data_IF_104833116290
#
_entry.id   IF_104833116290
#
_cell.length_a   1.000
_cell.length_b   1.000
_cell.length_c   1.000
_cell.angle_alpha   90.00
_cell.angle_beta   90.00
_cell.angle_gamma   90.00
#
_symmetry.space_group_name_H-M   'P 1'
#
loop_
_entity.id
_entity.type
_entity.pdbx_description
1 polymer ?
#
# COMPACT_ATOMS: atom_id res chain seq x y z
N UNK A 1 -12.29 10.02 -11.02
CA UNK A 1 -11.40 8.56 -11.37
C UNK A 1 -10.74 8.52 -12.63
N UNK A 2 -11.00 8.92 -13.72
CA UNK A 2 -10.39 9.00 -15.15
C UNK A 2 -8.84 9.39 -14.79
N UNK A 3 -9.42 10.94 -14.25
CA UNK A 3 -7.73 11.95 -13.77
C UNK A 3 -6.75 10.75 -12.81
N UNK A 4 -7.15 10.59 -12.38
CA UNK A 4 -6.46 9.57 -10.96
C UNK A 4 -6.11 8.32 -11.68
N UNK A 5 -6.70 7.59 -12.60
CA UNK A 5 -6.46 6.33 -13.31
C UNK A 5 -4.60 7.21 -14.03
N UNK A 6 -5.18 8.25 -14.98
CA UNK A 6 -3.82 8.71 -16.00
C UNK A 6 -2.50 9.39 -15.52
N UNK A 7 -2.89 9.70 -14.10
CA UNK A 7 -1.71 10.26 -12.89
C UNK A 7 -0.86 8.85 -12.42
N UNK A 8 -1.67 7.86 -12.12
CA UNK A 8 -1.19 6.43 -11.64
C UNK A 8 -0.41 5.42 -13.04
N UNK A 9 -1.08 5.75 -14.09
CA UNK A 9 -0.43 5.26 -15.59
C UNK A 9 0.64 5.96 -15.58
N UNK A 10 0.89 7.12 -15.46
CA UNK A 10 2.15 8.07 -16.47
C UNK A 10 3.02 7.51 -14.87
N UNK A 11 2.73 7.87 -13.65
CA UNK A 11 4.02 7.56 -12.63
C UNK A 11 4.31 5.77 -12.74
N UNK A 12 3.82 4.82 -13.18
CA UNK A 12 4.48 3.55 -13.95
C UNK A 12 4.88 3.78 -14.78
N UNK A 13 4.25 4.29 -16.02
CA UNK A 13 5.75 4.49 -17.25
C UNK A 13 6.90 5.36 -16.63
N UNK A 14 6.98 5.95 -16.12
CA UNK A 14 7.98 6.84 -15.74
C UNK A 14 9.20 5.86 -14.65
N UNK A 15 8.41 4.85 -14.00
CA UNK A 15 9.16 4.08 -12.93
C UNK A 15 10.14 3.11 -13.66
N UNK A 16 11.14 2.80 -13.23
CA UNK A 16 12.00 1.43 -14.04
C UNK A 16 12.24 0.04 -13.57
N UNK A 17 11.05 0.09 -12.65
CA UNK A 17 11.17 -1.18 -11.55
C UNK A 17 9.93 -1.88 -12.27
N UNK A 18 10.53 -3.40 -12.06
CA UNK A 18 9.50 -4.47 -12.82
C UNK A 18 7.96 -4.66 -11.90
N UNK A 19 8.53 -4.47 -10.82
CA UNK A 19 7.35 -4.68 -9.51
C UNK A 19 6.89 -3.81 -8.96
N UNK A 20 5.69 -4.07 -9.07
CA UNK A 20 4.59 -3.22 -8.29
C UNK A 20 3.72 -3.34 -7.41
N UNK A 21 2.94 -2.74 -6.32
CA UNK A 21 2.44 -3.29 -5.05
C UNK A 21 1.35 -2.20 -5.07
N UNK A 22 0.00 -2.55 -4.74
CA UNK A 22 -0.89 -1.99 -4.59
C UNK A 22 -1.32 -1.88 -3.61
N UNK A 23 -1.26 -1.07 -2.85
CA UNK A 23 -2.18 -0.88 -1.54
C UNK A 23 -3.91 -0.56 -1.36
N UNK A 24 -4.38 -1.54 -0.96
CA UNK A 24 -5.08 -1.52 -0.23
C UNK A 24 -6.05 -1.21 0.88
N UNK A 25 -6.82 -0.15 1.38
CA UNK A 25 -7.75 0.04 2.15
C UNK A 25 -7.39 -0.79 3.41
N UNK A 26 -7.96 -1.93 3.52
CA UNK A 26 -7.92 -2.96 4.27
C UNK A 26 -7.91 -4.53 3.82
N UNK A 27 -7.54 -5.75 4.37
CA UNK A 27 -7.63 -6.96 4.03
C UNK A 27 -9.36 -7.24 3.56
N UNK A 28 -10.19 -6.46 4.26
CA UNK A 28 -11.67 -6.58 4.23
C UNK A 28 -12.28 -5.49 3.12
N UNK A 29 -11.68 -4.57 2.83
CA UNK A 29 -12.30 -3.58 1.80
C UNK A 29 -11.01 -3.54 0.75
N UNK A 30 -11.26 -4.28 -0.41
CA UNK A 30 -10.15 -4.74 -1.15
C UNK A 30 -10.32 -2.93 -2.22
N UNK A 31 -10.13 -1.69 -1.90
CA UNK A 31 -9.81 0.00 -2.33
C UNK A 31 -8.95 0.04 -3.15
N UNK A 32 -8.03 0.55 -3.89
CA UNK A 32 -7.14 1.18 -4.39
C UNK A 32 -7.05 2.67 -3.22
N UNK A 33 -5.77 2.50 -2.64
CA UNK A 33 -5.56 3.45 -2.39
C UNK A 33 -3.86 4.31 -3.00
N UNK A 34 -3.18 3.55 -3.11
CA UNK A 34 -1.60 4.15 -3.23
C UNK A 34 -0.93 2.68 -4.46
N UNK A 35 -0.37 3.25 -5.09
CA UNK A 35 0.75 2.75 -5.82
C UNK A 35 2.25 2.68 -5.30
N UNK A 36 3.16 1.51 -5.15
CA UNK A 36 4.06 1.19 -4.84
C UNK A 36 5.24 0.68 -6.29
N UNK A 37 6.49 1.05 -6.42
CA UNK A 37 7.31 0.35 -6.64
C UNK A 37 8.05 -0.42 -5.59
N UNK A 38 7.99 -1.46 -6.20
CA UNK A 38 8.56 -2.54 -5.08
C UNK A 38 10.27 -3.45 -5.23
N UNK A 39 11.11 -2.97 -4.58
CA UNK A 39 12.44 -3.17 -4.48
C UNK A 39 12.81 -4.71 -3.94
N UNK A 40 12.45 -5.96 -4.46
CA UNK A 40 12.46 -7.05 -3.86
C UNK A 40 13.71 -7.76 -3.53
N UNK A 41 14.82 -6.84 -3.54
CA UNK A 41 15.93 -7.47 -3.56
C UNK A 41 16.03 -6.91 -1.63
N UNK A 42 15.85 -5.75 -2.08
CA UNK A 42 15.63 -4.91 -0.91
C UNK A 42 14.91 -4.83 0.34
N UNK A 43 13.31 -5.83 0.35
CA UNK A 43 12.72 -5.83 0.43
C UNK A 43 12.07 -4.69 1.44
N UNK A 44 11.45 -4.01 0.53
CA UNK A 44 11.00 -2.66 0.99
C UNK A 44 10.39 -2.07 -0.94
N UNK A 45 8.86 -1.43 -0.16
CA UNK A 45 8.16 -0.76 -1.73
C UNK A 45 8.01 0.74 -1.47
N UNK A 46 8.52 1.75 -2.29
CA UNK A 46 8.20 3.10 -2.25
C UNK A 46 7.21 3.77 -3.37
N UNK A 47 6.27 4.57 -2.40
CA UNK A 47 5.53 5.09 -3.02
C UNK A 47 5.46 5.88 -4.71
N UNK A 48 4.97 5.54 -5.69
CA UNK A 48 5.06 6.30 -6.41
C UNK A 48 3.87 7.35 -6.78
N UNK A 49 2.32 6.74 -6.27
CA UNK A 49 1.34 7.37 -6.40
C UNK A 49 -0.02 7.20 -5.47
N UNK A 50 -0.48 8.03 -5.52
CA UNK A 50 -1.70 8.19 -3.89
C UNK A 50 -2.73 9.03 -4.20
N UNK A 51 -3.99 8.29 -3.44
CA UNK A 51 -5.22 9.19 -4.15
C UNK A 51 -5.29 9.80 -2.31
N UNK A 52 -4.30 9.65 -1.38
CA UNK A 52 -4.11 10.58 -0.11
C UNK A 52 -2.98 11.31 -0.12
N UNK A 53 -3.07 12.29 0.84
CA UNK A 53 -2.62 13.45 0.64
C UNK A 53 -0.51 12.86 1.37
N UNK A 54 0.17 13.41 0.55
CA UNK A 54 1.68 12.80 0.59
C UNK A 54 2.47 12.17 2.15
N UNK A 55 2.07 12.88 3.21
CA UNK A 55 1.86 13.14 4.62
C UNK A 55 0.96 11.95 5.48
N UNK A 56 0.15 11.20 4.70
CA UNK A 56 -0.79 10.67 5.30
C UNK A 56 -0.49 9.52 5.27
N UNK A 57 -0.03 8.72 6.88
CA UNK A 57 -0.23 7.32 7.67
C UNK A 57 -0.46 6.20 6.97
N UNK A 58 -2.16 6.61 6.11
CA UNK A 58 -2.63 5.58 5.41
C UNK A 58 -1.78 5.30 3.97
N UNK A 59 -1.06 5.82 3.51
CA UNK A 59 -0.43 5.32 2.66
C UNK A 59 1.07 6.02 2.63
N UNK A 60 2.08 5.28 3.51
CA UNK A 60 3.70 5.81 3.95
C UNK A 60 4.25 6.10 2.54
N UNK A 61 5.13 6.93 2.72
CA UNK A 61 6.30 6.87 1.72
C UNK A 61 6.88 5.64 1.49
N UNK A 62 7.73 4.92 2.38
CA UNK A 62 8.08 3.57 2.23
C UNK A 62 7.21 2.58 3.20
N UNK A 63 7.33 1.28 2.82
CA UNK A 63 6.49 0.06 2.87
C UNK A 63 8.05 -0.83 3.52
N UNK A 64 7.91 -1.00 4.58
CA UNK A 64 9.13 -2.34 5.07
C UNK A 64 8.38 -3.58 5.56
N UNK A 65 8.81 -4.71 4.80
CA UNK A 65 8.41 -5.95 5.77
C UNK A 65 8.34 -6.15 7.39
N UNK A 66 7.01 -7.11 7.26
CA UNK A 66 6.89 -7.55 9.01
C UNK A 66 5.93 -6.80 9.33
N UNK A 67 6.39 -5.34 10.22
CA UNK A 67 5.30 -4.66 10.98
C UNK A 67 3.52 -3.89 10.59
N UNK A 68 4.36 -3.51 9.35
CA UNK A 68 3.23 -2.85 8.62
C UNK A 68 2.29 -3.17 8.15
N UNK A 69 2.37 -4.41 7.72
CA UNK A 69 1.83 -4.99 6.81
C UNK A 69 0.66 -6.56 7.65
N UNK A 70 -0.73 -6.09 7.22
CA UNK A 70 -1.18 -7.31 7.75
C UNK A 70 -1.71 -8.66 6.82
N UNK A 71 -2.06 -8.27 5.62
CA UNK A 71 -1.87 -8.96 4.24
C UNK A 71 -1.12 -8.66 3.15
N UNK A 72 -0.65 -9.95 2.86
CA UNK A 72 -0.49 -9.82 1.04
C UNK A 72 -1.24 -10.55 0.33
N UNK A 73 -1.08 -10.04 -0.77
CA UNK A 73 -2.26 -10.60 -2.33
C UNK A 73 -1.78 -10.70 -3.77
N UNK A 74 -2.50 -11.78 -4.06
CA UNK A 74 -1.64 -11.76 -5.26
C UNK A 74 -3.23 -11.79 -6.43
N UNK A 75 -3.23 -10.70 -7.24
CA UNK A 75 -4.17 -11.04 -8.39
C UNK A 75 -4.62 -11.85 -9.17
N UNK A 76 -5.49 -12.56 -9.20
CA UNK A 76 -6.03 -13.39 -10.03
C UNK A 76 -6.35 -13.40 -11.46
N UNK A 77 -5.72 -12.99 -12.16
CA UNK A 77 -6.30 -12.57 -13.99
C UNK A 77 -7.47 -13.74 -14.28
N UNK A 78 -7.59 -14.82 -14.19
CA UNK A 78 -9.08 -15.65 -14.19
C UNK A 78 -10.08 -15.67 -13.62
N UNK A 79 -9.64 -15.41 -12.39
CA UNK A 79 -11.07 -14.87 -10.97
C UNK A 79 -11.36 -13.09 -11.85
N UNK A 80 -10.37 -12.09 -12.04
CA UNK A 80 -9.90 -11.00 -11.79
C UNK A 80 -10.34 -10.71 -10.20
N UNK A 81 -9.81 -11.34 -8.81
CA UNK A 81 -9.58 -10.75 -7.89
C UNK A 81 -8.34 -11.38 -7.11
N UNK A 82 -8.16 -10.14 -6.11
CA UNK A 82 -7.20 -10.03 -5.16
C UNK A 82 -6.84 -11.54 -4.11
N UNK A 83 -6.40 -12.70 -4.06
CA UNK A 83 -6.34 -13.66 -3.15
C UNK A 83 -5.41 -13.21 -2.40
N UNK A 84 -5.62 -13.83 -0.92
CA UNK A 84 -4.84 -13.61 -0.13
C UNK A 84 -3.20 -14.85 -0.24
N UNK A 85 -2.73 -14.13 0.20
CA UNK A 85 -1.01 -15.22 0.23
C UNK A 85 -0.54 -15.09 1.61
N UNK A 86 0.16 -16.43 2.21
CA UNK A 86 0.50 -16.40 3.12
C UNK A 86 1.73 -16.47 3.22
N UNK A 87 2.26 -14.75 2.91
CA UNK A 87 3.30 -14.64 3.14
C UNK A 87 3.80 -13.61 4.17
N UNK A 88 5.46 -13.25 4.19
CA UNK A 88 6.03 -12.28 5.58
C UNK A 88 6.49 -11.17 4.79
N UNK A 89 6.19 -11.64 3.41
CA UNK A 89 7.64 -10.39 2.91
C UNK A 89 7.10 -9.78 1.31
N UNK A 90 7.80 -8.74 1.36
CA UNK A 90 7.10 -8.70 -0.55
C UNK A 90 7.81 -9.72 -1.32
N UNK A 91 7.81 -10.09 -2.42
CA UNK A 91 7.73 -11.13 -3.51
C UNK A 91 7.43 -10.72 -4.58
N UNK A 92 7.94 -11.05 -5.62
CA UNK A 92 7.63 -11.19 -7.28
C UNK A 92 6.58 -11.77 -7.51
N UNK A 93 5.66 -12.36 -6.35
CA UNK A 93 4.34 -12.88 -6.70
C UNK A 93 2.94 -12.26 -6.35
N UNK A 94 3.91 -11.21 -5.38
CA UNK A 94 3.04 -9.79 -4.35
C UNK A 94 2.12 -8.83 -5.44
N UNK A 95 0.67 -8.72 -5.83
CA UNK A 95 0.81 -7.78 -6.17
C UNK A 95 0.11 -6.57 -5.36
N UNK A 96 -0.85 -6.78 -4.36
CA UNK A 96 -0.44 -6.00 -3.46
C UNK A 96 -0.86 -6.29 -1.86
N UNK A 97 -1.33 -5.51 -0.87
CA UNK A 97 -0.90 -5.14 0.37
C UNK A 97 -2.30 -4.86 1.26
N UNK A 98 -1.66 -5.03 1.92
CA UNK A 98 -3.34 -4.10 3.29
C UNK A 98 -2.45 -3.61 4.84
N UNK A 99 -2.25 -2.29 4.90
CA UNK A 99 -1.91 -2.33 6.48
C UNK A 99 -2.45 -3.06 7.66
N UNK A 100 -1.25 -2.84 8.53
CA UNK A 100 -1.72 -3.01 9.87
C UNK A 100 -2.97 -2.37 10.33
N UNK A 101 -3.89 -2.18 11.39
CA UNK A 101 -4.85 -1.01 11.97
C UNK A 101 -4.05 -0.32 12.61
N UNK A 102 -2.75 -0.71 13.20
CA UNK A 102 -2.04 -0.03 14.02
C UNK A 102 -1.80 1.14 13.03
N UNK A 103 -0.94 0.94 12.47
CA UNK A 103 -0.19 1.90 10.91
C UNK A 103 -1.49 3.17 10.80
N UNK A 104 -2.69 2.83 10.27
CA UNK A 104 -3.67 3.03 9.77
C UNK A 104 -3.81 4.51 10.91
N UNK A 105 -3.88 4.01 11.99
CA UNK A 105 -4.29 4.65 13.53
C UNK A 105 -3.73 5.48 14.14
N UNK A 106 -1.78 5.28 14.13
CA UNK A 106 -0.89 6.03 14.36
C UNK A 106 -0.92 7.88 14.08
N UNK A 107 -1.77 7.50 12.99
CA UNK A 107 -2.07 9.11 12.47
C UNK A 107 -3.36 9.79 13.14
N UNK A 108 -3.90 8.85 14.17
CA UNK A 108 -4.66 9.84 15.32
C UNK A 108 -4.64 10.12 16.41
N UNK A 109 -3.34 9.73 17.07
CA UNK A 109 -2.81 9.30 18.06
C UNK A 109 -1.92 10.84 18.66
N UNK A 110 -2.94 12.03 18.39
CA UNK A 110 -2.32 13.69 19.00
C UNK A 110 -3.61 14.33 19.02
N UNK A 111 -3.97 14.30 19.59
CA UNK A 111 -4.80 14.79 20.59
C UNK A 111 -6.05 14.08 21.45
N UNK A 112 -5.47 13.78 22.51
CA UNK A 112 -5.85 12.83 23.73
C UNK A 112 -5.64 13.29 25.44
N UNK A 113 -4.95 14.88 24.99
CA UNK A 113 -3.68 15.16 26.15
C UNK A 113 -3.95 16.83 26.90
N UNK A 114 -5.23 17.49 25.60
CA UNK A 114 -5.26 18.43 26.25
C UNK A 114 -7.08 18.69 26.86
N UNK A 115 -7.88 17.93 27.62
CA UNK A 115 -8.90 17.91 28.29
C UNK A 115 -8.42 17.57 29.76
N UNK A 116 -7.47 18.06 30.48
CA UNK A 116 -6.98 17.99 31.70
C UNK A 116 -6.29 18.55 32.48
N UNK A 117 -7.00 20.28 31.94
CA UNK A 117 -6.08 21.29 32.77
C UNK A 117 -7.31 22.20 33.10
#
# INVERSE_FOLDING_TARGET
MEKERSLALQALAESTCDNFIVLLKSAKELKFRALYESHVDRDFATRIFSLLPSNSSRAPLKLGSSDMISQFFKYSSAKKHFQSVPTRSFTVKTDACALTDQVVFKGKTGSALARLL
#
